data_IF_184955842990
#
_entry.id   IF_184955842990
#
_cell.length_a   1.000
_cell.length_b   1.000
_cell.length_c   1.000
_cell.angle_alpha   90.00
_cell.angle_beta   90.00
_cell.angle_gamma   90.00
#
_symmetry.space_group_name_H-M   'P 1'
#
loop_
_entity.id
_entity.type
_entity.pdbx_description
1 polymer ?
#
# COMPACT_ATOMS: atom_id res chain seq x y z
N UNK A 1 -32.51 34.61 32.94
CA UNK A 1 -33.48 34.47 33.50
C UNK A 1 -34.47 34.72 31.96
N UNK A 2 -35.40 33.87 32.05
CA UNK A 2 -36.90 34.15 31.50
C UNK A 2 -36.94 34.24 30.22
N UNK A 3 -37.38 33.05 29.39
CA UNK A 3 -38.17 32.66 28.14
C UNK A 3 -39.39 33.79 28.22
N UNK A 4 -40.18 34.03 26.99
CA UNK A 4 -41.04 34.30 26.92
C UNK A 4 -41.51 34.81 25.30
N UNK A 5 -42.27 33.06 25.16
CA UNK A 5 -42.70 33.24 23.59
C UNK A 5 -43.96 33.96 23.33
N UNK A 6 -44.13 34.82 22.09
CA UNK A 6 -45.82 34.68 22.10
C UNK A 6 -46.17 34.75 20.98
N UNK A 7 -47.00 33.43 20.57
CA UNK A 7 -47.49 33.15 19.57
C UNK A 7 -48.39 33.61 18.42
N UNK A 8 -48.00 33.96 17.12
CA UNK A 8 -48.85 34.28 15.97
C UNK A 8 -48.98 33.25 14.69
N UNK A 9 -49.66 32.32 14.41
CA UNK A 9 -49.75 31.31 13.06
C UNK A 9 -49.98 31.94 12.33
N UNK A 10 -49.41 32.06 11.03
CA UNK A 10 -49.74 32.21 9.41
C UNK A 10 -49.53 30.77 8.77
N UNK A 11 -50.20 29.78 8.71
CA UNK A 11 -50.83 29.11 8.21
C UNK A 11 -51.09 28.95 6.54
N UNK A 12 -49.87 29.04 5.74
CA UNK A 12 -50.27 29.20 4.08
C UNK A 12 -49.69 28.40 3.30
N UNK A 13 -50.91 27.28 2.87
CA UNK A 13 -51.01 26.73 1.33
C UNK A 13 -49.61 26.03 1.05
N UNK A 14 -49.77 24.80 0.41
CA UNK A 14 -48.94 23.72 -0.25
C UNK A 14 -49.03 24.45 -1.78
N UNK A 15 -47.37 24.42 -1.56
CA UNK A 15 -46.75 24.37 -2.73
C UNK A 15 -45.88 23.22 -3.33
N UNK A 16 -46.64 22.09 -4.26
CA UNK A 16 -45.95 21.00 -4.49
C UNK A 16 -45.09 21.02 -5.05
N UNK A 17 -43.87 21.59 -5.43
CA UNK A 17 -42.80 22.32 -6.65
C UNK A 17 -42.41 20.66 -6.57
N UNK A 18 -42.30 20.08 -7.59
CA UNK A 18 -41.68 19.15 -7.71
C UNK A 18 -40.13 19.04 -7.86
N UNK A 19 -40.03 17.81 -7.29
CA UNK A 19 -38.34 17.79 -6.88
C UNK A 19 -38.22 16.75 -8.07
N UNK A 20 -37.20 17.31 -8.48
CA UNK A 20 -36.21 16.72 -9.38
C UNK A 20 -35.72 15.93 -9.24
N UNK A 21 -35.90 14.66 -9.50
CA UNK A 21 -35.07 13.11 -9.27
C UNK A 21 -33.83 13.51 -10.03
N UNK A 22 -32.97 13.60 -9.31
CA UNK A 22 -31.38 13.51 -10.08
C UNK A 22 -31.11 11.70 -9.82
N UNK A 23 -31.31 10.91 -10.92
CA UNK A 23 -31.45 9.53 -10.96
C UNK A 23 -29.55 9.43 -10.30
N UNK A 24 -29.22 9.92 -8.72
CA UNK A 24 -27.89 9.25 -8.63
C UNK A 24 -28.37 7.92 -9.03
N UNK A 25 -27.28 7.15 -10.63
CA UNK A 25 -26.95 5.57 -10.35
C UNK A 25 -25.52 5.61 -9.55
N UNK A 26 -26.09 5.11 -8.72
CA UNK A 26 -25.46 4.29 -7.31
C UNK A 26 -24.53 3.23 -8.24
N UNK A 27 -23.63 3.28 -8.37
CA UNK A 27 -22.82 2.34 -9.61
C UNK A 27 -22.87 1.17 -8.15
N UNK A 28 -23.22 0.14 -8.30
CA UNK A 28 -23.14 -0.52 -7.84
C UNK A 28 -21.65 -1.42 -7.66
N UNK A 29 -21.01 -1.08 -6.31
CA UNK A 29 -19.79 -1.79 -6.40
C UNK A 29 -20.40 -2.54 -6.09
N UNK A 30 -20.02 -3.46 -6.89
CA UNK A 30 -20.32 -5.33 -6.70
C UNK A 30 -19.02 -5.79 -5.50
N UNK A 31 -19.05 -5.26 -4.60
CA UNK A 31 -18.70 -6.33 -3.65
C UNK A 31 -18.35 -7.72 -3.41
N UNK A 32 -18.20 -8.27 -4.62
CA UNK A 32 -17.62 -9.63 -4.73
C UNK A 32 -16.81 -10.20 -3.39
N UNK A 33 -17.14 -11.39 -3.27
CA UNK A 33 -16.58 -11.67 -2.02
C UNK A 33 -15.14 -11.77 -2.02
N UNK A 34 -14.61 -10.91 -1.60
CA UNK A 34 -13.12 -10.48 -1.16
C UNK A 34 -12.46 -12.12 -0.72
N UNK A 35 -12.44 -13.05 -0.95
CA UNK A 35 -11.63 -14.34 -0.65
C UNK A 35 -10.17 -14.08 -0.37
N UNK A 36 -9.67 -13.41 0.49
CA UNK A 36 -8.51 -13.35 1.33
C UNK A 36 -8.02 -15.02 1.35
N UNK A 37 -7.39 -15.92 0.81
CA UNK A 37 -6.62 -16.92 0.85
C UNK A 37 -5.70 -16.78 2.27
N UNK A 38 -5.96 -17.29 3.46
CA UNK A 38 -4.60 -17.06 4.52
C UNK A 38 -3.45 -17.43 3.08
N UNK A 39 -2.54 -16.40 3.62
CA UNK A 39 -1.04 -17.19 2.98
C UNK A 39 -0.41 -18.41 4.01
N UNK A 40 0.20 -19.68 3.03
CA UNK A 40 0.18 -20.67 3.74
C UNK A 40 0.79 -20.40 4.93
N UNK A 41 1.04 -21.27 5.85
CA UNK A 41 1.64 -21.87 7.25
C UNK A 41 3.28 -21.30 7.21
N UNK A 42 3.73 -21.42 6.25
CA UNK A 42 4.94 -21.65 5.94
C UNK A 42 5.81 -20.48 4.62
N UNK A 43 4.40 -19.50 4.59
CA UNK A 43 5.20 -18.36 4.10
C UNK A 43 5.55 -17.20 4.79
N UNK A 44 6.58 -16.92 4.91
CA UNK A 44 7.16 -15.23 5.67
C UNK A 44 7.27 -14.25 4.55
N UNK A 45 6.30 -13.39 4.81
CA UNK A 45 6.64 -12.30 4.40
C UNK A 45 6.83 -11.23 4.64
N UNK A 46 7.09 -9.62 3.71
CA UNK A 46 7.65 -8.56 4.41
C UNK A 46 6.80 -7.82 3.14
N UNK A 47 6.12 -6.48 3.85
CA UNK A 47 6.18 -5.42 2.82
C UNK A 47 7.13 -4.25 3.33
N UNK A 48 7.96 -3.81 1.64
CA UNK A 48 8.81 -2.29 2.31
C UNK A 48 8.10 -1.43 1.92
N UNK A 49 7.24 -0.34 2.18
CA UNK A 49 7.25 1.11 1.63
C UNK A 49 8.22 1.69 1.88
N UNK A 50 7.80 2.70 0.70
CA UNK A 50 9.23 4.03 -0.03
C UNK A 50 8.22 5.33 -0.33
N UNK A 51 7.35 5.17 0.04
CA UNK A 51 6.35 6.44 -0.32
C UNK A 51 6.70 7.59 0.01
N UNK A 52 7.54 7.59 1.26
CA UNK A 52 8.45 9.03 1.66
C UNK A 52 9.70 8.93 0.96
N UNK A 53 10.09 8.11 -0.09
CA UNK A 53 11.42 8.60 -0.63
C UNK A 53 11.11 8.95 -2.09
N UNK A 54 11.75 9.90 -3.05
CA UNK A 54 11.81 10.17 -4.09
C UNK A 54 13.17 9.26 -4.67
N UNK A 55 12.27 8.40 -5.41
CA UNK A 55 13.32 7.13 -6.40
C UNK A 55 13.59 7.75 -7.43
N UNK A 56 13.65 8.94 -7.79
CA UNK A 56 14.02 9.19 -9.12
C UNK A 56 16.14 10.03 -8.65
N UNK A 57 15.96 10.16 -7.23
CA UNK A 57 17.33 10.65 -6.53
C UNK A 57 18.04 9.46 -6.13
N UNK A 58 19.29 9.53 -6.43
CA UNK A 58 20.33 7.89 -6.29
C UNK A 58 20.40 8.03 -4.70
N UNK A 59 20.45 8.75 -3.64
CA UNK A 59 20.49 8.82 -2.37
C UNK A 59 19.01 7.70 -2.11
N UNK A 60 17.80 8.40 -2.54
CA UNK A 60 16.78 7.59 -1.94
C UNK A 60 16.74 6.41 -2.09
N UNK A 61 16.99 5.67 -3.38
CA UNK A 61 17.32 4.42 -3.94
C UNK A 61 17.98 3.67 -3.25
N UNK A 62 19.18 4.41 -2.41
CA UNK A 62 20.31 3.45 -1.85
C UNK A 62 19.54 3.35 -0.08
N UNK A 63 18.44 4.35 0.45
CA UNK A 63 17.68 3.78 1.21
C UNK A 63 16.55 2.85 1.43
N UNK A 64 15.86 3.09 0.02
CA UNK A 64 15.50 1.83 -0.43
C UNK A 64 16.03 0.52 -0.48
N UNK A 65 17.11 0.40 -0.60
CA UNK A 65 18.26 -0.67 -0.57
C UNK A 65 17.98 -1.16 0.60
N UNK A 66 18.59 -0.18 1.07
CA UNK A 66 18.71 -0.51 2.43
C UNK A 66 17.80 -1.13 3.80
N UNK A 67 16.22 -0.51 3.44
CA UNK A 67 15.25 -1.11 4.20
C UNK A 67 14.81 -2.43 3.34
N UNK A 68 15.09 -2.91 2.08
CA UNK A 68 15.10 -4.01 1.44
C UNK A 68 15.72 -5.18 2.36
N UNK A 69 16.94 -4.61 2.32
CA UNK A 69 17.92 -5.62 3.22
C UNK A 69 17.59 -5.96 4.31
N UNK A 70 16.87 -4.78 5.40
CA UNK A 70 16.59 -4.85 6.62
C UNK A 70 15.45 -5.86 6.71
N UNK A 71 14.37 -6.07 5.41
CA UNK A 71 13.37 -6.91 5.28
C UNK A 71 13.91 -8.13 4.83
N UNK A 72 14.90 -8.24 4.31
CA UNK A 72 15.29 -9.75 3.91
C UNK A 72 16.02 -10.27 4.81
N UNK A 73 16.57 -9.73 5.67
CA UNK A 73 16.89 -10.21 7.36
C UNK A 73 16.16 -10.66 7.86
N UNK A 74 14.80 -10.12 7.93
CA UNK A 74 13.73 -10.49 8.98
C UNK A 74 13.07 -11.66 8.27
N UNK A 75 12.55 -11.66 6.83
CA UNK A 75 11.78 -12.65 6.40
C UNK A 75 12.69 -13.99 6.48
N UNK A 76 14.34 -13.57 6.35
CA UNK A 76 15.38 -14.67 6.50
C UNK A 76 15.77 -15.53 8.02
N UNK A 77 15.25 -15.26 8.74
CA UNK A 77 15.37 -14.89 10.22
C UNK A 77 16.94 -15.16 10.62
N UNK A 78 17.87 -13.74 10.15
CA UNK A 78 19.04 -13.66 10.40
C UNK A 78 19.36 -13.28 11.70
N UNK A 79 20.32 -14.24 12.58
CA UNK A 79 21.32 -14.28 13.58
C UNK A 79 22.30 -13.44 14.17
N UNK A 80 22.49 -12.92 14.83
CA UNK A 80 22.97 -11.65 14.95
C UNK A 80 23.98 -12.19 15.54
N UNK A 81 23.72 -13.35 16.89
CA UNK A 81 24.76 -13.85 17.53
C UNK A 81 26.16 -14.83 16.88
N UNK A 82 25.82 -15.25 15.80
CA UNK A 82 26.99 -15.75 14.56
C UNK A 82 27.86 -14.86 14.27
N UNK A 83 28.77 -15.18 14.70
CA UNK A 83 30.33 -14.19 13.87
C UNK A 83 30.03 -13.91 12.71
N UNK A 84 29.55 -13.28 12.20
CA UNK A 84 29.32 -12.78 10.78
C UNK A 84 28.78 -13.80 9.79
N UNK A 85 29.06 -15.07 10.40
CA UNK A 85 28.80 -16.27 9.57
C UNK A 85 27.06 -16.99 9.38
N UNK A 86 26.24 -16.36 8.33
CA UNK A 86 24.86 -17.15 8.64
C UNK A 86 25.76 -18.77 7.92
N UNK A 87 24.68 -19.38 8.08
CA UNK A 87 24.33 -20.92 6.98
C UNK A 87 24.02 -20.95 5.94
N UNK A 88 24.19 -21.92 4.96
CA UNK A 88 23.52 -21.87 3.98
C UNK A 88 21.99 -21.78 3.51
N UNK A 89 21.65 -21.89 4.06
CA UNK A 89 20.17 -21.64 4.47
C UNK A 89 19.45 -19.96 4.46
N UNK A 90 20.27 -19.53 4.92
CA UNK A 90 20.45 -18.02 5.11
C UNK A 90 20.33 -17.64 3.85
N UNK A 91 21.78 -17.66 3.36
CA UNK A 91 21.69 -17.19 1.65
C UNK A 91 21.02 -18.02 0.80
N UNK A 92 20.85 -18.76 0.65
CA UNK A 92 19.59 -18.97 -0.41
C UNK A 92 18.06 -18.55 -0.10
N UNK A 93 17.70 -18.36 1.04
CA UNK A 93 16.82 -17.34 1.09
C UNK A 93 16.99 -16.16 1.24
N UNK A 94 18.43 -15.56 1.49
CA UNK A 94 18.61 -14.22 1.26
C UNK A 94 18.33 -14.17 -0.39
N UNK A 95 18.96 -14.84 -1.51
CA UNK A 95 19.07 -15.06 -2.56
C UNK A 95 17.96 -14.77 -3.49
N UNK A 96 16.69 -15.44 -2.70
CA UNK A 96 15.42 -15.89 -3.38
C UNK A 96 14.61 -14.83 -2.93
N UNK A 97 14.67 -13.81 -2.03
CA UNK A 97 14.06 -13.02 -1.32
C UNK A 97 14.45 -11.66 -2.17
N UNK A 98 15.67 -11.71 -2.78
CA UNK A 98 16.27 -10.24 -3.43
C UNK A 98 15.33 -10.65 -5.03
N UNK A 99 15.59 -11.87 -5.32
CA UNK A 99 15.26 -12.22 -6.88
C UNK A 99 13.79 -11.66 -6.92
N UNK A 100 12.99 -11.98 -6.64
CA UNK A 100 11.75 -11.48 -5.98
C UNK A 100 11.74 -9.62 -6.01
N UNK A 101 12.22 -9.32 -5.05
CA UNK A 101 12.57 -7.64 -4.82
C UNK A 101 13.11 -7.05 -5.50
N UNK A 102 13.88 -7.56 -6.75
CA UNK A 102 14.73 -6.68 -7.83
C UNK A 102 13.89 -6.28 -9.07
N UNK A 103 13.04 -6.75 -9.26
CA UNK A 103 12.13 -6.11 -10.56
C UNK A 103 10.94 -5.56 -9.70
N UNK A 104 10.77 -5.57 -8.57
CA UNK A 104 9.66 -4.35 -7.93
C UNK A 104 10.49 -3.06 -7.47
N UNK A 105 11.52 -3.68 -7.13
CA UNK A 105 12.72 -2.29 -6.88
C UNK A 105 13.09 -1.34 -8.27
N UNK A 106 13.14 -2.27 -9.14
CA UNK A 106 13.14 -1.68 -10.65
C UNK A 106 12.28 -0.47 -11.35
N UNK A 107 10.76 -1.63 -11.25
CA UNK A 107 9.62 -0.85 -11.66
C UNK A 107 9.59 0.78 -10.63
N UNK A 108 9.48 0.52 -9.03
CA UNK A 108 9.50 1.34 -8.52
C UNK A 108 10.41 2.88 -9.24
N UNK A 109 11.48 2.46 -9.15
CA UNK A 109 12.34 3.49 -9.86
C UNK A 109 12.18 3.80 -11.22
N UNK A 110 11.41 3.24 -12.27
CA UNK A 110 11.05 3.53 -13.34
C UNK A 110 9.95 4.49 -13.16
N UNK A 111 9.05 4.24 -12.53
CA UNK A 111 7.82 5.00 -12.16
C UNK A 111 8.35 6.20 -11.35
N UNK A 112 9.30 6.25 -10.45
CA UNK A 112 9.37 7.55 -10.01
C UNK A 112 10.46 8.21 -11.50
N UNK A 113 11.29 7.97 -12.10
CA UNK A 113 11.47 8.41 -13.16
C UNK A 113 10.65 9.10 -14.09
N UNK A 114 9.61 7.97 -14.54
CA UNK A 114 8.63 8.61 -15.46
C UNK A 114 7.93 9.88 -14.62
N UNK A 115 7.25 10.17 -13.89
CA UNK A 115 6.99 11.00 -12.75
C UNK A 115 7.83 12.25 -12.69
N UNK A 116 9.41 12.04 -12.71
CA UNK A 116 9.87 13.23 -12.45
C UNK A 116 10.13 13.89 -14.19
N UNK A 117 10.31 13.54 -15.35
CA UNK A 117 10.24 13.22 -16.26
C UNK A 117 8.83 14.19 -17.05
N UNK A 118 7.83 13.20 -16.68
CA UNK A 118 6.62 13.60 -17.67
C UNK A 118 5.32 13.89 -16.82
N UNK A 119 5.77 13.72 -15.18
CA UNK A 119 4.38 14.67 -14.47
C UNK A 119 3.35 13.00 -14.02
N UNK A 120 3.74 12.23 -14.85
CA UNK A 120 2.77 10.86 -14.56
C UNK A 120 3.27 9.22 -14.86
N UNK A 121 2.78 8.74 -14.95
CA UNK A 121 3.62 7.19 -14.75
C UNK A 121 1.93 6.00 -14.75
N UNK A 122 2.51 4.87 -16.06
CA UNK A 122 1.06 3.80 -15.81
C UNK A 122 1.75 2.51 -15.17
N UNK A 123 2.87 2.88 -13.99
CA UNK A 123 2.92 1.15 -13.30
C UNK A 123 2.77 2.56 -11.82
N UNK A 124 2.11 1.40 -11.12
CA UNK A 124 0.85 1.49 -9.64
C UNK A 124 2.46 1.29 -8.82
N UNK A 125 1.88 2.44 -7.69
CA UNK A 125 2.68 2.61 -6.73
C UNK A 125 1.66 1.27 -5.55
N UNK A 126 3.00 0.57 -5.74
CA UNK A 126 2.58 -0.67 -4.76
C UNK A 126 4.22 -0.81 -4.33
N UNK A 127 4.30 -1.21 -2.74
CA UNK A 127 5.48 -1.32 -2.10
C UNK A 127 5.53 -3.09 -2.30
N UNK A 128 6.92 -2.64 -2.12
CA UNK A 128 8.06 -4.05 -2.15
C UNK A 128 7.41 -5.13 -1.38
N UNK A 129 6.68 -6.55 -1.84
CA UNK A 129 6.43 -7.55 -1.39
C UNK A 129 7.87 -8.31 -1.27
N UNK A 130 8.13 -8.82 -0.06
CA UNK A 130 9.05 -10.13 -0.38
C UNK A 130 8.44 -11.24 0.65
N UNK A 131 8.27 -12.67 -0.34
CA UNK A 131 7.88 -13.21 0.02
C UNK A 131 8.35 -14.56 0.13
N UNK A 132 8.69 -15.53 1.05
CA UNK A 132 9.98 -16.48 0.99
C UNK A 132 9.13 -17.81 1.49
N UNK A 133 9.04 -18.76 1.14
CA UNK A 133 8.64 -20.07 1.44
C UNK A 133 9.91 -20.43 2.70
N UNK A 134 9.26 -20.97 4.09
CA UNK A 134 9.80 -21.82 4.92
C UNK A 134 9.92 -23.46 4.61
N UNK A 135 11.35 -23.15 4.41
CA UNK A 135 11.97 -25.13 3.73
C UNK A 135 12.39 -25.42 5.35
#
# INVERSE_FOLDING_TARGET
MLARFNRKTAAVLSGVTASLLVAASASAAQQGPVVVYAEPDNVRTERVTYADLNLADRADQRKLGHRVTGAVKRVCLFENSRSGLQDAGYYGCADDAWDGAKPQIAQAIQRAKDIAMTGKSSIAATAISINVASR
#
